data_IF_342285870873
#
_entry.id   IF_342285870873
#
_cell.length_a   1.000
_cell.length_b   1.000
_cell.length_c   1.000
_cell.angle_alpha   90.00
_cell.angle_beta   90.00
_cell.angle_gamma   90.00
#
_symmetry.space_group_name_H-M   'P 1'
#
loop_
_entity.id
_entity.type
_entity.pdbx_description
1 polymer ?
#
# COMPACT_ATOMS: atom_id res chain seq x y z
N UNK A 1 -18.10 -7.50 -20.71
CA UNK A 1 -16.57 -8.49 -20.31
C UNK A 1 -16.35 -8.29 -18.98
N UNK A 2 -15.60 -9.36 -18.40
CA UNK A 2 -15.10 -9.58 -16.59
C UNK A 2 -13.80 -9.57 -17.16
N UNK A 3 -13.35 -8.48 -16.51
CA UNK A 3 -11.81 -8.25 -16.27
C UNK A 3 -11.24 -8.59 -14.72
N UNK A 4 -10.71 -9.36 -14.50
CA UNK A 4 -10.03 -9.75 -12.79
C UNK A 4 -8.38 -9.28 -12.79
N UNK A 5 -8.19 -8.06 -11.83
CA UNK A 5 -6.67 -7.29 -11.94
C UNK A 5 -6.67 -7.94 -10.28
N UNK A 6 -5.09 -8.16 -10.14
CA UNK A 6 -4.56 -7.87 -8.46
C UNK A 6 -4.41 -6.21 -8.09
N UNK A 7 -4.57 -6.43 -7.13
CA UNK A 7 -4.29 -4.78 -6.45
C UNK A 7 -3.49 -5.03 -5.34
N UNK A 8 -1.98 -5.64 -5.12
CA UNK A 8 -1.09 -5.75 -4.48
C UNK A 8 -0.81 -4.69 -3.23
N UNK A 9 -0.28 -5.27 -1.94
CA UNK A 9 0.10 -4.45 -1.25
C UNK A 9 1.66 -4.25 -1.32
N UNK A 10 1.99 -2.96 -0.59
CA UNK A 10 2.76 -2.44 -0.31
C UNK A 10 3.58 -2.42 0.97
N UNK A 11 4.86 -2.54 1.21
CA UNK A 11 5.64 -2.57 2.46
C UNK A 11 6.20 -0.73 2.16
N UNK A 12 6.68 -0.56 3.35
CA UNK A 12 7.77 0.53 3.58
C UNK A 12 8.97 -0.09 4.25
N UNK A 13 10.13 -0.14 3.76
CA UNK A 13 11.00 -0.78 4.22
C UNK A 13 11.55 0.42 5.05
N UNK A 14 11.63 0.73 6.21
CA UNK A 14 11.34 2.44 6.19
C UNK A 14 10.97 3.35 5.99
N UNK A 15 10.76 4.58 7.19
CA UNK A 15 10.12 5.66 6.68
C UNK A 15 10.49 6.72 7.52
N UNK A 16 11.46 8.02 6.81
CA UNK A 16 11.74 8.97 7.41
C UNK A 16 11.20 10.23 7.14
N UNK A 17 10.76 10.85 8.32
CA UNK A 17 9.76 12.26 7.60
C UNK A 17 11.00 13.02 7.79
N UNK A 18 10.93 14.10 7.08
CA UNK A 18 12.41 14.87 6.95
C UNK A 18 12.24 16.74 7.49
N UNK A 19 11.16 16.97 7.45
CA UNK A 19 10.88 18.29 7.19
C UNK A 19 9.08 18.42 7.14
N UNK A 20 8.31 19.69 7.75
CA UNK A 20 7.41 20.10 7.29
C UNK A 20 7.23 20.73 5.80
N UNK A 21 5.98 21.05 4.95
CA UNK A 21 6.09 21.43 3.55
C UNK A 21 5.18 22.94 4.14
N UNK A 22 5.01 23.68 3.23
CA UNK A 22 4.02 25.10 2.93
C UNK A 22 3.02 24.68 2.76
N UNK A 23 2.33 23.43 2.03
CA UNK A 23 1.18 22.88 1.81
C UNK A 23 0.73 21.86 2.73
N UNK A 24 0.91 21.89 3.85
CA UNK A 24 1.40 20.99 5.15
C UNK A 24 1.48 19.46 5.42
N UNK A 25 2.30 19.13 4.18
CA UNK A 25 2.65 17.87 4.16
C UNK A 25 3.68 18.02 4.48
N UNK A 26 4.47 16.89 4.25
CA UNK A 26 5.75 16.36 5.13
C UNK A 26 6.29 15.86 3.91
N UNK A 27 8.01 16.36 3.50
CA UNK A 27 8.93 15.64 3.19
C UNK A 27 9.12 14.42 3.51
N UNK A 28 9.68 13.56 2.65
CA UNK A 28 9.48 11.69 3.85
C UNK A 28 10.76 11.26 2.87
N UNK A 29 11.59 10.52 3.45
CA UNK A 29 12.54 9.21 2.64
C UNK A 29 11.81 8.34 3.00
N UNK A 30 11.73 7.05 1.74
CA UNK A 30 11.32 6.12 2.16
C UNK A 30 12.03 4.90 0.95
N UNK A 31 11.33 3.81 1.51
CA UNK A 31 12.21 2.30 0.84
C UNK A 31 10.50 1.93 0.55
N UNK A 32 10.16 1.23 -0.87
CA UNK A 32 8.91 0.86 -0.98
C UNK A 32 9.18 -0.57 -1.77
N UNK A 33 8.53 -1.56 -1.05
CA UNK A 33 8.12 -2.64 -1.78
C UNK A 33 7.21 -3.45 -2.07
N UNK A 34 6.93 -4.42 -2.98
CA UNK A 34 5.43 -4.91 -2.85
C UNK A 34 5.39 -6.24 -2.02
N UNK A 35 4.01 -6.70 -2.00
CA UNK A 35 3.71 -7.95 -1.53
C UNK A 35 3.66 -9.14 -2.46
N UNK A 36 3.87 -9.81 -2.50
CA UNK A 36 2.89 -11.40 -3.33
C UNK A 36 1.77 -11.44 -2.62
N UNK A 37 1.12 -10.31 -2.25
CA UNK A 37 -0.16 -10.70 -1.64
C UNK A 37 -0.88 -9.05 -1.70
N UNK A 38 -2.37 -9.20 -1.64
CA UNK A 38 -3.29 -8.19 -1.88
C UNK A 38 -4.84 -8.03 -2.31
N UNK A 39 -5.58 -7.47 -2.06
CA UNK A 39 -6.79 -7.50 -2.87
C UNK A 39 -6.99 -7.99 -4.74
N UNK A 40 -8.40 -8.39 -4.61
CA UNK A 40 -8.10 -8.79 -5.85
C UNK A 40 -9.70 -7.74 -6.17
N UNK A 41 -9.58 -7.58 -7.24
CA UNK A 41 -10.66 -6.51 -8.30
C UNK A 41 -11.33 -6.76 -9.63
N UNK A 42 -12.76 -6.85 -9.59
CA UNK A 42 -13.37 -7.49 -10.77
C UNK A 42 -13.94 -6.52 -11.29
N UNK A 43 -14.12 -6.08 -12.99
CA UNK A 43 -14.76 -4.78 -13.30
C UNK A 43 -15.62 -5.70 -14.22
N UNK A 44 -16.87 -5.08 -14.36
CA UNK A 44 -17.78 -5.65 -15.67
C UNK A 44 -18.24 -4.45 -15.93
N UNK A 45 -18.21 -3.97 -17.47
CA UNK A 45 -18.67 -3.55 -18.21
C UNK A 45 -20.06 -3.59 -18.80
N UNK A 46 -20.24 -2.85 -19.22
CA UNK A 46 -21.96 -3.30 -20.41
C UNK A 46 -23.13 -2.88 -18.79
N UNK A 47 -23.01 -2.29 -18.27
CA UNK A 47 -23.95 -2.50 -16.88
C UNK A 47 -24.67 -0.84 -16.89
N UNK A 48 -26.10 -0.93 -16.69
CA UNK A 48 -26.72 -0.33 -16.47
C UNK A 48 -26.68 1.13 -15.88
N UNK A 49 -25.60 1.09 -14.76
CA UNK A 49 -25.57 1.86 -13.60
C UNK A 49 -24.32 1.79 -13.40
N UNK A 50 -23.10 2.70 -12.58
CA UNK A 50 -21.80 2.25 -11.87
C UNK A 50 -22.30 1.69 -10.31
N UNK A 51 -21.54 0.50 -10.03
CA UNK A 51 -21.82 -0.16 -9.11
C UNK A 51 -20.36 -0.21 -8.12
N UNK A 52 -19.97 0.15 -6.83
CA UNK A 52 -19.09 -0.64 -6.43
C UNK A 52 -19.35 -0.77 -4.95
N UNK A 53 -18.82 -2.40 -5.70
CA UNK A 53 -19.19 -3.67 -4.62
C UNK A 53 -17.96 -3.73 -3.37
N UNK A 54 -17.84 -3.61 -2.28
CA UNK A 54 -17.15 -3.80 -1.02
C UNK A 54 -17.53 -3.85 0.18
N UNK A 55 -17.21 -5.19 0.89
CA UNK A 55 -18.32 -5.53 1.86
C UNK A 55 -17.81 -4.27 3.41
N UNK A 56 -16.47 -4.26 3.45
CA UNK A 56 -14.99 -3.38 4.23
C UNK A 56 -15.14 -1.84 4.20
N UNK A 57 -16.41 -1.14 3.28
CA UNK A 57 -16.18 -0.04 2.78
C UNK A 57 -17.46 0.60 2.49
N UNK A 58 -18.04 1.59 3.04
CA UNK A 58 -19.27 2.30 2.75
C UNK A 58 -18.97 2.66 1.29
N UNK A 59 -19.87 3.00 0.32
CA UNK A 59 -19.62 3.32 -0.82
C UNK A 59 -19.41 4.67 -0.94
N UNK A 60 -19.51 5.78 -0.70
CA UNK A 60 -19.44 7.07 -0.24
C UNK A 60 -17.73 7.17 0.02
N UNK A 61 -17.47 6.66 1.00
CA UNK A 61 -16.20 6.83 1.38
C UNK A 61 -14.84 5.84 0.45
N UNK A 62 -15.42 5.13 -0.63
CA UNK A 62 -14.59 4.23 -1.57
C UNK A 62 -13.62 5.38 -2.11
N UNK A 63 -12.34 5.52 -1.86
CA UNK A 63 -11.67 5.72 -3.17
C UNK A 63 -11.66 5.54 -4.69
N UNK A 64 -12.46 4.53 -5.15
CA UNK A 64 -12.78 4.74 -6.52
C UNK A 64 -13.85 5.41 -7.02
N UNK A 65 -15.18 6.07 -5.71
CA UNK A 65 -15.83 6.94 -6.06
C UNK A 65 -15.32 8.26 -6.34
N UNK A 66 -14.08 8.73 -5.74
CA UNK A 66 -13.27 9.99 -5.64
C UNK A 66 -12.74 9.90 -7.70
N UNK A 67 -12.03 8.60 -7.56
CA UNK A 67 -11.32 8.33 -8.75
C UNK A 67 -12.39 8.74 -10.30
N UNK A 68 -13.63 7.74 -10.20
CA UNK A 68 -14.32 8.37 -11.09
C UNK A 68 -14.58 10.24 -11.34
N UNK A 69 -15.03 10.77 -10.00
CA UNK A 69 -14.95 12.17 -10.39
C UNK A 69 -13.73 13.02 -11.18
N UNK A 70 -12.52 12.36 -10.55
CA UNK A 70 -11.29 13.17 -11.56
C UNK A 70 -11.22 12.44 -12.62
N UNK A 71 -11.64 11.29 -13.04
CA UNK A 71 -11.89 10.96 -14.56
C UNK A 71 -13.01 12.02 -15.31
N UNK A 72 -14.03 11.46 -14.66
CA UNK A 72 -14.76 12.79 -15.47
C UNK A 72 -14.55 13.98 -15.55
N UNK A 73 -13.77 14.80 -14.44
CA UNK A 73 -13.25 16.15 -14.57
C UNK A 73 -12.47 16.38 -16.00
N UNK A 74 -11.16 14.98 -15.85
CA UNK A 74 -9.86 15.66 -16.46
C UNK A 74 -9.81 15.44 -17.43
N UNK A 75 -10.96 14.20 -17.92
CA UNK A 75 -11.09 13.23 -19.24
C UNK A 75 -12.12 13.04 -19.76
N UNK A 76 -12.62 13.45 -19.27
CA UNK A 76 -14.36 13.36 -19.59
C UNK A 76 -14.67 11.59 -19.83
N UNK A 77 -14.65 11.05 -18.60
CA UNK A 77 -14.78 9.40 -18.64
C UNK A 77 -16.14 9.25 -18.32
N UNK A 78 -16.90 8.63 -18.86
CA UNK A 78 -18.79 8.24 -18.08
C UNK A 78 -19.07 7.17 -18.17
N UNK A 79 -17.86 6.10 -18.44
CA UNK A 79 -18.42 4.66 -18.18
C UNK A 79 -19.11 4.17 -17.57
N UNK A 80 -20.02 3.36 -17.28
CA UNK A 80 -20.57 2.70 -16.31
C UNK A 80 -19.95 1.52 -15.80
N UNK A 81 -19.72 1.62 -15.25
CA UNK A 81 -18.87 0.00 -14.66
C UNK A 81 -19.38 -0.56 -13.13
N UNK A 82 -19.84 -1.90 -13.52
CA UNK A 82 -19.77 -2.92 -12.20
C UNK A 82 -18.75 -3.11 -11.44
N UNK A 83 -17.82 -2.31 -10.58
CA UNK A 83 -16.38 -3.06 -9.52
C UNK A 83 -16.55 -3.76 -8.38
N UNK A 84 -16.31 -4.84 -8.50
CA UNK A 84 -16.31 -5.72 -7.24
C UNK A 84 -14.84 -5.75 -6.52
N UNK A 85 -14.70 -5.73 -5.08
CA UNK A 85 -13.52 -5.87 -4.40
C UNK A 85 -13.33 -6.46 -3.85
N UNK A 86 -12.69 -8.02 -3.13
CA UNK A 86 -12.15 -8.75 -2.44
C UNK A 86 -11.19 -8.05 -2.15
N UNK A 87 -11.64 -7.71 -0.39
CA UNK A 87 -10.80 -6.89 -0.06
C UNK A 87 -9.99 -8.12 0.67
N UNK A 88 -8.71 -7.77 0.85
CA UNK A 88 -8.13 -8.91 1.83
C UNK A 88 -7.15 -7.72 2.86
N UNK A 89 -6.12 -6.77 2.35
CA UNK A 89 -5.56 -5.64 3.12
C UNK A 89 -6.58 -4.82 3.68
N UNK A 90 -6.61 -4.85 4.75
CA UNK A 90 -7.26 -4.12 6.07
C UNK A 90 -7.26 -2.53 6.12
N UNK A 91 -7.84 -1.79 6.24
CA UNK A 91 -7.76 -0.29 6.46
C UNK A 91 -7.15 0.08 7.09
N UNK A 92 -6.50 1.27 6.66
CA UNK A 92 -5.70 2.03 7.90
C UNK A 92 -4.04 0.88 8.36
N UNK A 93 -3.54 0.43 7.80
CA UNK A 93 -2.72 -0.73 8.14
C UNK A 93 -1.63 -0.36 7.69
N UNK A 94 -1.42 0.56 7.49
CA UNK A 94 0.21 0.81 6.68
C UNK A 94 0.75 0.18 5.35
N UNK A 95 -0.10 -0.66 4.59
CA UNK A 95 0.04 -1.28 3.55
C UNK A 95 -0.46 -1.00 2.36
N UNK A 96 -0.76 0.32 2.21
CA UNK A 96 -1.54 1.19 1.21
C UNK A 96 -2.88 0.22 0.11
N UNK A 97 -3.36 -0.18 0.83
CA UNK A 97 -4.91 -1.23 0.25
C UNK A 97 -5.63 -0.61 -0.60
N UNK A 98 -6.16 0.93 -0.02
CA UNK A 98 -7.15 1.90 -0.90
C UNK A 98 -6.07 2.20 -2.20
N UNK A 99 -4.97 3.10 -1.73
CA UNK A 99 -4.45 3.57 -2.65
C UNK A 99 -4.41 2.41 -3.77
N UNK A 100 -3.91 1.11 -3.76
CA UNK A 100 -3.33 -0.04 -4.16
C UNK A 100 -4.82 -0.33 -5.41
N UNK A 101 -5.77 -0.29 -4.77
CA UNK A 101 -7.00 -0.29 -5.32
C UNK A 101 -7.81 0.81 -6.65
N UNK A 102 -7.51 2.16 -5.93
CA UNK A 102 -7.00 3.12 -6.69
C UNK A 102 -6.33 3.37 -8.11
N UNK A 103 -5.19 2.61 -7.49
CA UNK A 103 -4.59 2.47 -9.00
C UNK A 103 -4.32 1.49 -9.68
N UNK A 104 -4.89 0.69 -9.47
CA UNK A 104 -5.18 -0.78 -9.88
C UNK A 104 -6.52 0.03 -10.80
N UNK A 105 -7.48 -0.03 -10.36
CA UNK A 105 -8.50 0.57 -10.96
C UNK A 105 -8.18 1.48 -12.35
N UNK A 106 -7.38 2.67 -12.20
CA UNK A 106 -7.32 3.46 -13.22
C UNK A 106 -6.29 3.10 -14.26
N UNK A 107 -5.46 1.98 -13.97
CA UNK A 107 -4.43 1.57 -14.92
C UNK A 107 -5.31 0.39 -16.13
N UNK A 108 -5.94 -0.34 -15.01
CA UNK A 108 -7.18 -0.78 -15.99
C UNK A 108 -8.04 -0.49 -16.84
N UNK A 109 -8.54 0.61 -15.94
CA UNK A 109 -9.50 1.41 -17.34
C UNK A 109 -8.85 1.99 -18.35
N UNK A 110 -7.38 2.58 -18.06
CA UNK A 110 -6.59 2.95 -19.00
C UNK A 110 -6.19 1.97 -20.06
N UNK A 111 -6.14 0.75 -19.60
CA UNK A 111 -5.61 -0.54 -20.73
C UNK A 111 -7.55 -0.38 -21.46
N UNK A 112 -8.48 -0.86 -20.64
CA UNK A 112 -9.69 -1.57 -21.68
C UNK A 112 -10.41 -0.32 -22.06
N UNK A 113 -10.43 0.62 -21.92
CA UNK A 113 -11.11 1.68 -22.50
C UNK A 113 -9.77 2.24 -23.41
N UNK A 114 -8.71 1.97 -23.81
CA UNK A 114 -7.38 2.65 -24.76
C UNK A 114 -7.36 3.90 -24.72
N UNK A 115 -7.95 4.59 -23.13
CA UNK A 115 -7.47 5.96 -22.73
C UNK A 115 -5.92 6.58 -23.01
N UNK A 116 -5.00 5.92 -23.62
CA UNK A 116 -3.91 6.57 -23.79
C UNK A 116 -3.26 7.52 -23.16
N UNK A 117 -3.62 7.22 -21.51
CA UNK A 117 -3.21 8.29 -20.99
C UNK A 117 -1.62 7.73 -20.65
N UNK A 118 -0.58 8.86 -20.71
CA UNK A 118 0.59 8.85 -20.47
C UNK A 118 1.05 8.67 -19.11
N UNK A 119 2.26 7.71 -18.82
CA UNK A 119 2.46 7.64 -17.37
C UNK A 119 2.44 8.74 -16.44
N UNK A 120 2.88 9.92 -17.14
CA UNK A 120 2.96 10.76 -16.64
C UNK A 120 1.86 11.79 -15.77
N UNK A 121 0.58 11.51 -16.84
CA UNK A 121 -1.11 11.53 -16.52
C UNK A 121 -1.15 11.07 -15.52
N UNK A 122 -1.38 9.53 -15.28
CA UNK A 122 -1.40 8.65 -14.60
C UNK A 122 -0.91 9.22 -13.35
N UNK A 123 0.32 9.30 -12.63
CA UNK A 123 0.74 10.14 -12.05
C UNK A 123 0.34 11.32 -11.28
N UNK A 124 0.09 12.19 -12.13
CA UNK A 124 -0.85 13.42 -12.03
C UNK A 124 -1.81 12.84 -11.29
N UNK A 125 -2.66 11.70 -11.95
CA UNK A 125 -4.26 11.94 -11.53
C UNK A 125 -3.86 10.86 -10.22
N UNK A 126 -3.63 10.37 -9.49
CA UNK A 126 -2.66 9.39 -8.64
C UNK A 126 -3.05 10.17 -7.61
N UNK A 127 -1.79 11.16 -7.88
CA UNK A 127 -1.53 12.47 -6.60
C UNK A 127 -2.56 13.32 -5.94
N UNK A 128 -3.76 13.39 -7.08
CA UNK A 128 -5.12 13.94 -6.96
C UNK A 128 -5.80 12.78 -5.49
N UNK A 129 -5.60 11.37 -5.88
CA UNK A 129 -6.54 10.64 -4.74
C UNK A 129 -5.68 10.65 -3.65
N UNK A 130 -4.52 10.30 -3.52
CA UNK A 130 -3.58 10.43 -2.56
C UNK A 130 -1.96 9.93 -2.96
N UNK A 131 -1.40 10.68 -1.55
CA UNK A 131 0.10 10.15 -1.49
C UNK A 131 0.53 9.29 -1.97
N UNK A 132 -0.11 7.84 -1.38
CA UNK A 132 0.28 6.17 -1.80
C UNK A 132 0.05 6.38 -3.06
N UNK A 133 -0.64 6.37 -3.79
CA UNK A 133 -1.74 5.76 -4.82
C UNK A 133 -0.61 5.96 -6.48
N UNK A 134 0.88 7.17 -6.18
CA UNK A 134 1.98 6.70 -7.54
C UNK A 134 2.81 5.54 -7.26
N UNK A 135 2.70 5.14 -6.29
CA UNK A 135 3.90 4.07 -6.14
C UNK A 135 3.34 2.68 -7.04
N UNK A 136 1.65 2.65 -6.33
CA UNK A 136 1.14 1.41 -7.46
C UNK A 136 1.07 1.73 -8.82
N UNK A 137 1.08 2.69 -9.17
CA UNK A 137 1.23 3.23 -10.83
C UNK A 137 2.61 3.15 -11.15
N UNK A 138 3.41 3.56 -10.09
CA UNK A 138 4.83 3.29 -10.74
C UNK A 138 5.32 2.04 -10.84
N UNK A 139 4.44 1.06 -9.95
CA UNK A 139 5.01 -0.41 -10.17
C UNK A 139 6.22 -0.90 -9.76
N UNK A 140 7.39 -0.25 -9.23
CA UNK A 140 8.43 -0.68 -8.51
C UNK A 140 9.12 -1.00 -7.88
N UNK A 141 9.80 -1.56 -7.18
CA UNK A 141 10.70 -1.36 -6.05
C UNK A 141 11.35 0.23 -5.84
N UNK A 142 11.73 1.23 -5.16
CA UNK A 142 12.52 2.56 -4.96
C UNK A 142 12.43 3.17 -3.92
N UNK A 143 13.79 3.84 -3.65
CA UNK A 143 13.72 5.06 -2.81
C UNK A 143 12.48 5.92 -3.22
N UNK A 144 11.97 6.25 -2.05
CA UNK A 144 11.19 8.04 -2.89
C UNK A 144 11.12 9.11 -1.72
N UNK A 145 11.18 10.07 -2.39
CA UNK A 145 11.14 11.16 -1.39
C UNK A 145 10.14 11.70 -2.44
N UNK A 146 10.30 13.46 -1.64
CA UNK A 146 9.28 14.21 -1.67
C UNK A 146 7.70 13.58 -0.33
N UNK A 147 6.63 13.61 -1.14
CA UNK A 147 5.59 13.29 -0.61
C UNK A 147 5.54 11.70 -0.37
N UNK A 148 6.39 11.27 -0.79
CA UNK A 148 6.19 9.32 -1.43
C UNK A 148 6.22 9.20 -3.21
N UNK A 149 6.49 10.63 -4.07
CA UNK A 149 6.62 10.32 -5.49
C UNK A 149 7.24 10.91 -6.29
N UNK A 150 8.77 10.83 -5.63
CA UNK A 150 9.68 11.37 -6.56
C UNK A 150 10.71 9.69 -6.26
N UNK A 151 10.58 8.98 -7.02
CA UNK A 151 11.14 8.01 -7.24
C UNK A 151 12.89 7.59 -7.86
N UNK A 152 13.03 7.02 -6.96
CA UNK A 152 14.79 5.97 -7.78
C UNK A 152 14.34 4.67 -7.36
N UNK A 153 14.36 4.36 -8.60
CA UNK A 153 14.35 2.70 -8.82
C UNK A 153 15.44 2.40 -7.84
N UNK A 154 14.76 1.01 -7.34
CA UNK A 154 15.89 0.08 -6.24
C UNK A 154 16.21 -1.28 -6.83
N UNK A 155 16.58 -2.25 -6.96
CA UNK A 155 16.33 -3.63 -6.95
C UNK A 155 16.46 -3.82 -5.54
N UNK A 156 16.02 -5.03 -4.79
CA UNK A 156 15.89 -5.47 -3.52
C UNK A 156 15.74 -6.75 -3.67
N UNK A 157 16.64 -7.25 -2.55
CA UNK A 157 16.17 -9.15 -2.64
C UNK A 157 15.01 -9.46 -2.52
N UNK A 158 14.61 -10.25 -3.08
CA UNK A 158 12.92 -10.63 -2.53
C UNK A 158 12.99 -11.74 -1.30
N UNK A 159 12.49 -11.28 -0.67
CA UNK A 159 12.55 -12.44 0.43
C UNK A 159 11.57 -12.92 1.34
N UNK A 160 11.40 -14.53 1.71
CA UNK A 160 10.30 -14.29 2.66
C UNK A 160 9.89 -13.51 4.09
N UNK A 161 8.85 -13.17 4.00
CA UNK A 161 8.64 -11.54 4.98
C UNK A 161 7.06 -12.42 5.75
N UNK A 162 7.51 -12.46 7.21
CA UNK A 162 6.42 -12.40 8.43
C UNK A 162 5.59 -11.20 8.37
N UNK A 163 4.48 -11.22 8.26
CA UNK A 163 3.68 -9.76 8.14
C UNK A 163 2.72 -9.89 9.54
N UNK A 164 2.58 -9.11 10.31
CA UNK A 164 1.72 -9.14 11.57
C UNK A 164 0.58 -7.98 11.46
N UNK A 165 -0.57 -8.03 11.65
CA UNK A 165 -1.83 -7.23 11.67
C UNK A 165 -2.39 -6.77 12.27
N UNK A 166 -2.25 -5.76 13.59
CA UNK A 166 -2.85 -6.14 14.71
C UNK A 166 -4.23 -5.20 14.54
N UNK A 167 -5.18 -5.65 15.18
CA UNK A 167 -6.94 -4.79 15.04
C UNK A 167 -6.78 -3.48 15.01
N UNK A 168 -5.45 -2.65 15.93
CA UNK A 168 -5.17 -1.15 15.84
C UNK A 168 -5.27 -0.76 14.62
N UNK A 169 -6.67 0.10 14.08
CA UNK A 169 -6.31 0.90 13.61
C UNK A 169 -5.60 2.39 13.33
N UNK A 170 -4.53 2.87 12.34
CA UNK A 170 -3.48 4.17 12.71
C UNK A 170 -3.31 4.90 11.06
N UNK A 171 -4.99 6.14 11.84
CA UNK A 171 -4.93 6.73 10.31
C UNK A 171 -3.39 7.66 10.13
N UNK A 172 -3.17 7.67 9.11
CA UNK A 172 -2.05 8.44 8.58
C UNK A 172 -2.14 10.16 9.23
N UNK A 173 -3.15 10.46 8.73
CA UNK A 173 -3.77 11.74 9.04
C UNK A 173 -3.48 12.30 10.83
N UNK A 174 -3.57 11.26 11.49
CA UNK A 174 -3.03 11.52 13.02
C UNK A 174 -2.05 10.94 13.38
N UNK A 175 -1.37 10.12 12.82
CA UNK A 175 0.19 10.06 13.03
C UNK A 175 0.60 11.04 12.42
N UNK A 176 0.88 11.96 11.41
CA UNK A 176 1.65 13.13 11.42
C UNK A 176 1.46 14.22 12.42
N UNK A 177 0.21 14.55 12.76
CA UNK A 177 -0.63 15.24 13.60
C UNK A 177 -0.31 15.08 15.10
N UNK A 178 -0.02 13.83 15.82
CA UNK A 178 0.54 13.91 16.84
C UNK A 178 1.59 13.42 17.42
N UNK A 179 2.78 12.69 16.31
CA UNK A 179 3.47 12.71 16.55
C UNK A 179 4.44 14.03 15.67
N UNK A 180 5.16 14.79 17.01
CA UNK A 180 5.76 15.90 17.08
C UNK A 180 7.46 15.42 16.74
N UNK A 181 7.41 14.68 17.60
CA UNK A 181 9.53 14.05 17.63
C UNK A 181 9.93 13.27 16.56
N UNK A 182 10.35 13.44 15.58
CA UNK A 182 10.82 12.39 14.54
C UNK A 182 12.18 12.22 14.91
N UNK A 183 12.78 11.26 14.88
CA UNK A 183 13.76 10.30 15.40
C UNK A 183 14.98 11.26 13.76
N UNK A 184 15.93 11.63 14.40
CA UNK A 184 17.05 11.76 13.19
C UNK A 184 17.92 10.70 12.92
N UNK A 185 17.53 9.54 13.06
CA UNK A 185 18.33 8.28 12.68
C UNK A 185 18.59 8.76 10.92
N UNK A 186 19.42 7.83 10.26
CA UNK A 186 19.30 7.97 9.08
C UNK A 186 18.54 6.66 8.36
N UNK A 187 18.08 6.47 7.54
CA UNK A 187 17.24 5.64 6.59
C UNK A 187 18.29 5.10 5.37
N UNK A 188 18.72 3.79 5.44
CA UNK A 188 19.35 3.06 4.46
C UNK A 188 19.07 1.72 4.15
N UNK A 189 19.26 1.22 2.91
CA UNK A 189 19.53 -0.19 3.29
C UNK A 189 19.89 -1.25 4.45
N UNK A 190 20.28 -1.19 5.46
CA UNK A 190 20.96 -1.88 5.88
C UNK A 190 19.97 -1.17 7.64
N UNK A 191 19.16 -0.41 7.55
CA UNK A 191 18.71 0.53 8.57
C UNK A 191 17.17 0.82 8.32
N UNK A 192 16.03 -0.30 8.29
CA UNK A 192 14.93 0.07 7.99
C UNK A 192 14.32 0.84 8.86
N UNK A 193 14.54 2.01 9.57
CA UNK A 193 14.09 2.73 10.69
C UNK A 193 13.10 3.76 10.55
N UNK A 194 12.07 3.80 11.32
CA UNK A 194 10.54 4.08 11.00
C UNK A 194 10.21 5.32 11.80
N UNK A 195 10.29 6.82 11.53
CA UNK A 195 10.01 7.76 12.55
C UNK A 195 8.41 7.36 13.09
N UNK A 196 7.68 6.86 12.67
CA UNK A 196 6.53 6.66 13.54
C UNK A 196 6.47 5.47 14.64
N UNK A 197 7.39 4.43 14.84
CA UNK A 197 7.77 3.30 15.23
C UNK A 197 7.37 3.52 16.76
N UNK A 198 8.51 4.03 17.35
CA UNK A 198 8.64 4.60 19.07
C UNK A 198 7.01 5.62 19.47
N UNK A 199 6.33 6.13 18.72
CA UNK A 199 5.16 6.47 18.83
C UNK A 199 4.08 5.24 18.60
N UNK A 200 3.69 4.59 17.18
CA UNK A 200 2.99 3.81 18.00
C UNK A 200 2.81 2.58 18.76
N UNK A 201 4.52 2.33 19.19
CA UNK A 201 4.18 1.25 19.92
C UNK A 201 3.92 1.75 21.57
N UNK A 202 3.97 3.48 21.58
CA UNK A 202 3.83 3.91 22.72
C UNK A 202 2.14 3.68 22.82
N UNK A 203 1.35 4.78 21.62
CA UNK A 203 0.22 5.07 21.72
C UNK A 203 -1.03 3.82 21.49
N UNK A 204 -0.51 2.63 21.19
CA UNK A 204 -1.03 1.32 20.38
C UNK A 204 -0.40 0.16 21.42
N UNK A 205 -1.35 -0.70 22.55
CA UNK A 205 -0.55 -1.45 23.44
C UNK A 205 -0.48 -3.06 22.51
N UNK A 206 -1.26 -3.14 21.12
CA UNK A 206 -1.77 -4.25 20.49
C UNK A 206 -0.52 -4.08 19.76
N UNK A 207 -0.09 -2.91 19.23
CA UNK A 207 1.35 -2.67 18.19
C UNK A 207 2.40 -3.16 19.18
N UNK A 208 2.28 -2.50 20.16
CA UNK A 208 3.96 -2.84 21.05
C UNK A 208 4.21 -4.58 21.40
N UNK A 209 2.57 -5.29 21.95
CA UNK A 209 2.98 -6.64 22.10
C UNK A 209 3.41 -7.59 20.82
N UNK A 210 2.99 -7.05 19.72
CA UNK A 210 2.92 -7.73 18.43
C UNK A 210 4.73 -7.04 18.61
N UNK A 211 5.05 -6.63 18.91
CA UNK A 211 6.45 -6.01 18.54
C UNK A 211 7.51 -6.95 19.63
N UNK A 212 7.52 -6.85 20.47
CA UNK A 212 7.74 -8.01 22.05
C UNK A 212 7.62 -9.19 21.72
N UNK A 213 6.77 -9.83 20.42
CA UNK A 213 6.89 -10.94 20.35
C UNK A 213 7.53 -11.51 18.93
N UNK A 214 7.55 -10.24 18.28
CA UNK A 214 8.73 -10.81 17.14
C UNK A 214 9.70 -11.02 17.36
N UNK A 215 10.08 -9.65 18.09
CA UNK A 215 11.68 -9.11 18.87
C UNK A 215 12.60 -10.22 19.72
N UNK A 216 11.49 -11.53 19.98
CA UNK A 216 12.15 -12.53 20.32
C UNK A 216 12.88 -13.77 19.65
N UNK A 217 12.41 -13.41 18.01
CA UNK A 217 12.70 -14.73 17.19
C UNK A 217 13.42 -13.59 16.14
N UNK A 218 13.50 -12.57 15.67
CA UNK A 218 14.10 -11.52 14.88
C UNK A 218 13.53 -10.43 14.59
N UNK A 219 14.31 -9.35 13.74
CA UNK A 219 14.18 -7.81 13.82
C UNK A 219 13.07 -7.73 13.56
N UNK A 220 12.49 -6.68 13.83
CA UNK A 220 10.84 -6.30 13.06
C UNK A 220 10.70 -4.93 13.14
N UNK A 221 9.69 -4.34 12.22
CA UNK A 221 10.05 -3.09 11.69
C UNK A 221 8.38 -2.49 11.27
N UNK A 222 7.80 -1.28 11.69
CA UNK A 222 7.25 -0.65 11.34
C UNK A 222 6.92 -0.56 10.03
N UNK A 223 5.30 -0.72 9.01
CA UNK A 223 4.88 -0.41 7.86
C UNK A 223 3.98 0.75 7.46
N UNK A 224 4.79 2.03 6.61
CA UNK A 224 4.10 3.29 7.10
C UNK A 224 4.18 3.80 8.55
N UNK A 225 2.84 4.33 8.35
CA UNK A 225 2.52 4.95 10.08
C UNK A 225 1.78 3.76 10.91
N UNK A 226 2.03 2.40 10.27
CA UNK A 226 1.43 1.54 10.94
C UNK A 226 0.03 1.09 10.34
N UNK A 227 -0.82 0.07 11.44
CA UNK A 227 -0.16 -0.86 12.35
C UNK A 227 0.41 -1.78 11.91
N UNK A 228 0.76 -2.48 10.80
CA UNK A 228 1.33 -3.46 10.24
C UNK A 228 2.92 -3.63 10.58
N UNK A 229 3.04 -4.76 11.07
CA UNK A 229 4.65 -4.96 11.47
C UNK A 229 5.12 -5.95 10.50
N UNK A 230 6.55 -6.46 10.14
CA UNK A 230 7.00 -6.82 9.42
C UNK A 230 8.05 -7.66 9.80
N UNK A 231 9.05 -8.69 9.37
CA UNK A 231 9.66 -9.25 9.74
C UNK A 231 10.42 -10.14 8.55
N UNK A 232 11.48 -9.74 7.90
CA UNK A 232 12.05 -10.29 7.14
C UNK A 232 12.96 -11.99 7.31
N UNK A 233 12.72 -12.77 6.65
CA UNK A 233 13.55 -13.82 6.69
C UNK A 233 14.38 -14.41 5.45
N UNK A 234 15.16 -15.24 5.39
CA UNK A 234 16.13 -15.92 4.45
C UNK A 234 15.79 -17.09 4.09
N UNK A 235 14.44 -17.79 4.44
CA UNK A 235 13.82 -18.88 4.03
C UNK A 235 12.52 -18.93 4.29
N UNK A 236 11.62 -19.39 3.62
CA UNK A 236 9.97 -19.52 4.08
C UNK A 236 9.83 -20.55 5.08
N UNK A 237 10.54 -21.25 5.61
CA UNK A 237 10.43 -22.36 6.44
C UNK A 237 10.84 -21.53 8.02
N UNK A 238 11.64 -20.98 7.80
CA UNK A 238 12.24 -20.28 9.26
C UNK A 238 10.64 -19.31 9.57
N UNK A 239 10.42 -18.44 9.15
CA UNK A 239 9.23 -17.41 8.99
C UNK A 239 8.01 -18.29 9.35
N UNK A 240 7.32 -19.37 8.29
CA UNK A 240 6.71 -20.25 8.94
C UNK A 240 6.62 -21.09 10.29
N UNK A 241 7.51 -21.66 10.92
CA UNK A 241 7.49 -21.97 12.42
C UNK A 241 7.80 -21.00 13.30
N UNK A 242 8.58 -19.77 13.06
CA UNK A 242 7.87 -18.69 13.86
C UNK A 242 6.31 -18.12 13.22
N UNK A 243 5.73 -18.02 12.67
CA UNK A 243 4.01 -18.20 12.25
C UNK A 243 3.49 -18.67 13.24
N UNK A 244 3.70 -20.52 12.84
CA UNK A 244 3.27 -21.60 13.82
C UNK A 244 3.08 -21.54 15.19
N UNK A 245 3.77 -20.72 15.73
CA UNK A 245 4.26 -20.19 17.47
C UNK A 245 3.65 -18.76 17.70
N UNK A 246 2.98 -18.14 16.86
CA UNK A 246 2.19 -16.95 16.79
C UNK A 246 0.83 -16.93 18.18
N UNK A 247 1.28 -15.97 19.22
CA UNK A 247 -0.27 -16.15 20.10
C UNK A 247 -1.70 -16.28 19.09
N UNK A 248 -2.69 -17.05 19.27
CA UNK A 248 -3.62 -17.60 19.01
C UNK A 248 -4.90 -16.15 18.60
N UNK A 249 -4.59 -15.26 19.30
CA UNK A 249 -5.17 -13.95 18.36
C UNK A 249 -4.54 -12.72 17.87
N UNK A 250 -3.16 -13.69 17.54
CA UNK A 250 -2.43 -12.98 16.60
C UNK A 250 -2.36 -13.19 14.96
N UNK A 251 -3.14 -12.20 14.51
CA UNK A 251 -3.42 -11.93 13.10
C UNK A 251 -2.23 -12.15 12.38
N UNK A 252 -1.50 -13.01 11.88
CA UNK A 252 -0.06 -12.72 10.91
C UNK A 252 -0.47 -14.12 9.97
N UNK A 253 0.38 -13.76 8.58
CA UNK A 253 0.75 -14.77 7.55
C UNK A 253 2.32 -14.25 6.96
N UNK A 254 2.64 -15.49 6.47
CA UNK A 254 4.09 -15.35 5.29
C UNK A 254 3.59 -15.13 4.10
N UNK A 255 4.67 -14.30 3.82
CA UNK A 255 4.56 -14.38 1.80
C UNK A 255 6.37 -13.67 1.69
N UNK A 256 5.80 -13.34 0.03
CA UNK A 256 7.34 -12.59 -0.44
C UNK A 256 6.71 -11.47 -0.52
N UNK A 257 8.51 -10.92 -0.77
CA UNK A 257 8.74 -9.28 -1.06
C UNK A 257 8.95 -9.23 -2.33
N UNK A 258 8.66 -8.21 -3.41
CA UNK A 258 8.45 -8.73 -4.61
C UNK A 258 9.00 -7.09 -5.23
N UNK A 259 10.25 -7.26 -5.90
CA UNK A 259 10.30 -5.72 -6.96
C UNK A 259 9.37 -5.06 -7.74
N UNK A 260 8.97 -6.03 -8.91
CA UNK A 260 7.94 -5.64 -9.28
C UNK A 260 6.22 -5.75 -8.95
N UNK A 261 5.22 -4.88 -8.93
CA UNK A 261 3.33 -5.00 -8.76
C UNK A 261 3.32 -6.02 -9.91
N UNK A 262 2.71 -6.94 -9.60
CA UNK A 262 1.88 -7.52 -10.53
C UNK A 262 1.14 -7.11 -11.28
N UNK A 263 -0.03 -6.42 -10.56
CA UNK A 263 -0.93 -5.73 -11.60
C UNK A 263 -0.13 -4.92 -13.05
N UNK A 264 1.20 -4.62 -12.90
CA UNK A 264 1.66 -4.04 -14.33
C UNK A 264 1.86 -5.36 -15.24
N UNK A 265 2.37 -6.59 -15.15
CA UNK A 265 2.23 -7.65 -15.50
C UNK A 265 1.30 -8.12 -16.76
N UNK A 266 -0.25 -8.47 -15.21
CA UNK A 266 -1.28 -8.16 -15.59
C UNK A 266 -1.84 -7.79 -16.87
N UNK A 267 -2.11 -6.58 -16.37
CA UNK A 267 -2.65 -5.23 -17.74
C UNK A 267 -1.87 -5.30 -18.65
N UNK A 268 -0.74 -6.05 -19.08
CA UNK A 268 0.04 -5.68 -20.54
C UNK A 268 -0.57 -7.29 -21.37
N UNK A 269 -1.00 -8.32 -20.36
CA UNK A 269 -1.52 -9.51 -21.15
C UNK A 269 -3.30 -9.37 -21.17
N UNK A 270 -3.78 -8.36 -21.02
CA UNK A 270 -5.24 -7.68 -21.27
C UNK A 270 -5.12 -7.23 -22.72
N UNK A 271 -5.82 -7.76 -23.57
CA UNK A 271 -6.11 -7.24 -25.08
C UNK A 271 -5.16 -7.44 -26.02
N UNK A 272 -4.98 -8.98 -25.90
CA UNK A 272 -4.24 -10.19 -26.96
C UNK A 272 -5.59 -10.77 -27.33
#
# INVERSE_FOLDING_TARGET
MNFKISSPAKINLGLKVLNKRKDNFHNIKTIFQFLDWGDKIYIENEVSETEIICKEIENEKNIIFKLFRILKKEINFEEKLKIHIDKKIPTQSGLGGASSNAASVLLALNKIYNLRLSKKKLLEIGLLLGSDVPIFIHGKSCEATGRGEIFKNIVLEEKPILIILPDSKISTLEAFKKNKNFDPQSLNEKNFFNSFETWARKNFEEVNKCFEWIEQHNDAYLSGTGSTIYSLFNNFDEASKIMDNAPSKMNCFVTTTLNNSKILNEIKNYGV
#
